data_IF_454058286545
#
_entry.id   IF_454058286545
#
_cell.length_a   1.000
_cell.length_b   1.000
_cell.length_c   1.000
_cell.angle_alpha   90.00
_cell.angle_beta   90.00
_cell.angle_gamma   90.00
#
_symmetry.space_group_name_H-M   'P 1'
#
loop_
_entity.id
_entity.type
_entity.pdbx_description
1 polymer ?
#
# COMPACT_ATOMS: atom_id res chain seq x y z
N UNK A 1 -25.91 12.05 -61.83
CA UNK A 1 -24.32 11.68 -62.31
C UNK A 1 -23.73 12.17 -60.85
N UNK A 2 -22.95 11.35 -60.91
CA UNK A 2 -21.66 10.83 -61.22
C UNK A 2 -21.07 12.05 -60.81
N UNK A 3 -19.39 11.84 -59.65
CA UNK A 3 -19.22 10.67 -58.84
C UNK A 3 -17.69 10.97 -58.63
N UNK A 4 -17.12 10.75 -58.01
CA UNK A 4 -16.01 10.03 -57.82
C UNK A 4 -15.07 11.28 -56.94
N UNK A 5 -13.78 10.60 -55.79
CA UNK A 5 -13.16 9.77 -55.86
C UNK A 5 -12.34 10.09 -54.05
N UNK A 6 -12.34 8.49 -53.61
CA UNK A 6 -11.39 9.01 -52.15
C UNK A 6 -10.26 9.00 -52.81
N UNK A 7 -8.48 9.88 -51.96
CA UNK A 7 -7.40 9.21 -51.90
C UNK A 7 -6.87 9.06 -50.49
N UNK A 8 -6.31 8.39 -49.93
CA UNK A 8 -5.73 7.75 -48.90
C UNK A 8 -4.22 8.28 -49.53
N UNK A 9 -3.43 8.00 -48.43
CA UNK A 9 -1.47 8.11 -48.46
C UNK A 9 -0.98 8.95 -48.56
N UNK A 10 -0.13 9.79 -47.92
CA UNK A 10 1.20 9.31 -47.68
C UNK A 10 1.58 10.42 -46.39
N UNK A 11 2.06 10.15 -45.32
CA UNK A 11 3.68 9.14 -44.66
C UNK A 11 4.64 10.88 -44.76
N UNK A 12 4.85 10.65 -43.30
CA UNK A 12 6.59 11.92 -43.04
C UNK A 12 6.66 12.92 -42.61
N UNK A 13 7.09 13.51 -41.84
CA UNK A 13 7.33 13.79 -40.66
C UNK A 13 8.70 14.70 -40.35
N UNK A 14 8.73 15.65 -39.77
CA UNK A 14 10.02 17.00 -39.62
C UNK A 14 9.60 17.18 -37.74
N UNK A 15 10.42 16.80 -37.48
CA UNK A 15 11.45 17.47 -36.53
C UNK A 15 11.20 18.82 -35.43
N UNK A 16 11.44 18.41 -34.19
CA UNK A 16 11.70 19.58 -33.57
C UNK A 16 11.05 21.15 -33.06
N UNK A 17 11.04 21.78 -32.32
CA UNK A 17 11.08 22.87 -31.99
C UNK A 17 11.18 23.11 -30.15
N UNK A 18 12.58 23.31 -30.01
CA UNK A 18 12.75 23.41 -28.31
C UNK A 18 12.51 24.77 -28.34
N UNK A 19 12.00 24.79 -27.28
CA UNK A 19 11.68 26.42 -26.69
C UNK A 19 11.83 25.91 -24.82
N UNK A 20 13.01 26.62 -24.63
CA UNK A 20 13.15 26.41 -22.93
C UNK A 20 12.44 27.34 -22.60
N UNK A 21 11.94 27.73 -21.75
CA UNK A 21 11.71 28.64 -20.63
C UNK A 21 12.29 28.41 -19.46
N UNK A 22 13.23 28.95 -19.10
CA UNK A 22 14.15 28.56 -17.53
C UNK A 22 13.12 28.56 -16.59
N UNK A 23 12.86 28.45 -15.33
CA UNK A 23 12.23 28.63 -13.75
C UNK A 23 12.28 28.24 -13.30
N UNK A 24 13.51 28.52 -12.48
CA UNK A 24 13.58 28.06 -11.29
C UNK A 24 14.01 26.78 -10.28
N UNK A 25 15.12 26.94 -9.91
CA UNK A 25 15.77 26.03 -8.79
C UNK A 25 15.47 24.82 -8.10
N UNK A 26 16.01 24.37 -8.26
CA UNK A 26 16.24 23.01 -7.44
C UNK A 26 17.50 22.06 -7.55
N UNK A 27 18.56 22.78 -7.45
CA UNK A 27 19.83 22.21 -7.12
C UNK A 27 19.83 22.62 -5.28
N UNK A 28 19.37 21.73 -4.52
CA UNK A 28 19.90 21.32 -3.00
C UNK A 28 19.59 20.16 -3.04
N UNK A 29 20.48 19.34 -2.61
CA UNK A 29 21.23 17.98 -1.92
C UNK A 29 20.05 16.98 -1.56
N UNK A 30 20.55 16.14 -2.87
CA UNK A 30 20.16 14.74 -2.95
C UNK A 30 21.05 14.41 -2.35
N UNK A 31 20.52 13.91 -0.66
CA UNK A 31 21.12 13.53 0.48
C UNK A 31 19.90 13.05 1.48
N UNK A 32 18.70 13.27 1.27
CA UNK A 32 17.35 13.01 1.94
C UNK A 32 16.71 11.92 1.81
N UNK A 33 16.96 11.04 0.31
CA UNK A 33 16.09 10.13 0.09
C UNK A 33 16.04 8.97 0.71
N UNK A 34 16.75 8.67 1.96
CA UNK A 34 16.43 7.43 2.99
C UNK A 34 15.79 7.43 4.24
N UNK A 35 15.37 8.60 4.38
CA UNK A 35 14.63 9.14 5.76
C UNK A 35 13.24 9.48 5.40
N UNK A 36 12.56 9.33 4.26
CA UNK A 36 11.47 9.46 4.20
C UNK A 36 10.26 8.43 4.03
N UNK A 37 10.92 7.19 4.35
CA UNK A 37 9.90 5.62 4.54
C UNK A 37 9.37 5.60 5.95
N UNK A 38 10.14 6.47 6.13
CA UNK A 38 9.60 6.50 7.97
C UNK A 38 8.85 7.28 8.89
N UNK A 39 8.41 8.65 7.89
CA UNK A 39 7.79 9.61 8.34
C UNK A 39 6.62 9.56 8.20
N UNK A 40 5.24 8.83 9.26
CA UNK A 40 4.25 9.30 9.56
C UNK A 40 3.71 7.41 10.39
N UNK A 41 4.72 6.77 11.23
CA UNK A 41 3.46 5.92 12.41
C UNK A 41 3.10 7.41 13.22
N UNK A 42 1.89 7.07 12.94
CA UNK A 42 0.77 7.87 14.01
C UNK A 42 0.96 7.37 15.08
N UNK A 43 0.44 8.22 16.32
CA UNK A 43 0.90 7.56 17.59
C UNK A 43 -0.35 6.23 17.47
N UNK A 44 -1.49 6.48 16.99
CA UNK A 44 -2.27 5.17 17.17
C UNK A 44 -1.71 3.91 16.55
N UNK A 45 -0.59 3.77 15.36
CA UNK A 45 0.13 2.79 14.35
C UNK A 45 1.12 2.23 15.83
N UNK A 46 1.51 3.04 16.66
CA UNK A 46 2.58 2.76 17.68
C UNK A 46 2.40 1.67 18.64
N UNK A 47 0.80 1.44 18.99
CA UNK A 47 0.21 0.44 20.13
C UNK A 47 -0.99 -0.19 18.85
N UNK A 48 -1.08 -0.14 17.61
CA UNK A 48 -1.85 -0.73 16.53
C UNK A 48 -1.78 -2.09 16.51
N UNK A 49 -2.69 -3.62 16.81
CA UNK A 49 -2.03 -4.66 16.61
C UNK A 49 -2.26 -4.92 15.16
N UNK A 50 -3.35 -4.62 14.36
CA UNK A 50 -3.03 -4.72 13.01
C UNK A 50 -3.10 -2.91 12.81
N UNK A 51 -2.40 -3.02 11.33
CA UNK A 51 -2.13 -1.68 10.63
C UNK A 51 -2.73 -0.59 10.14
N UNK A 52 -3.76 0.00 10.81
CA UNK A 52 -4.61 0.95 10.05
C UNK A 52 -4.23 1.41 8.66
N UNK A 53 -3.04 1.54 8.38
CA UNK A 53 -2.86 2.23 7.22
C UNK A 53 -2.36 1.05 6.08
N UNK A 54 -1.81 -0.20 6.44
CA UNK A 54 -1.90 -1.53 6.07
C UNK A 54 -3.04 -2.33 5.56
N UNK A 55 -2.88 -3.53 4.51
CA UNK A 55 -3.88 -4.30 4.34
C UNK A 55 -4.46 -4.98 5.17
N UNK A 56 -5.61 -6.04 5.22
CA UNK A 56 -6.64 -6.68 6.15
C UNK A 56 -5.92 -7.52 6.62
N UNK A 57 -5.60 -7.61 7.63
CA UNK A 57 -5.03 -8.73 8.56
C UNK A 57 -3.42 -8.75 8.60
N UNK A 58 -2.80 -7.58 8.14
CA UNK A 58 -1.50 -7.27 8.29
C UNK A 58 -1.30 -6.56 10.10
N UNK A 59 0.00 -7.42 10.13
CA UNK A 59 0.16 -6.72 11.69
C UNK A 59 1.28 -5.26 11.56
N UNK A 60 0.70 -4.15 12.74
CA UNK A 60 1.47 -3.51 12.90
C UNK A 60 2.71 -3.71 13.97
N UNK A 61 4.37 -4.17 12.87
CA UNK A 61 4.78 -4.85 13.66
C UNK A 61 5.51 -4.28 15.00
N UNK A 62 5.98 -2.83 14.84
CA UNK A 62 6.13 -1.99 15.90
C UNK A 62 5.07 -1.76 17.01
N UNK A 63 4.03 -1.36 16.41
CA UNK A 63 2.84 -1.51 17.78
C UNK A 63 2.42 -2.80 18.03
N UNK A 64 2.70 -4.33 17.75
CA UNK A 64 2.37 -5.44 18.21
C UNK A 64 3.78 -5.65 19.18
N UNK A 65 4.80 -5.39 19.12
CA UNK A 65 5.68 -5.81 19.54
C UNK A 65 5.78 -4.61 21.23
N UNK A 66 5.17 -3.29 21.03
CA UNK A 66 4.66 -2.27 22.05
C UNK A 66 3.87 -3.03 23.25
N UNK A 67 2.83 -3.68 22.19
CA UNK A 67 1.57 -4.91 23.08
C UNK A 67 1.83 -5.30 23.95
N UNK A 68 2.99 -6.23 22.92
CA UNK A 68 3.42 -7.62 23.86
C UNK A 68 4.68 -7.03 24.83
N UNK A 69 5.05 -5.95 25.44
CA UNK A 69 5.99 -5.58 25.89
C UNK A 69 7.44 -5.88 26.01
N UNK A 70 7.65 -6.12 24.36
CA UNK A 70 8.94 -6.73 23.87
C UNK A 70 9.93 -6.21 23.87
N UNK A 71 11.42 -6.16 24.45
CA UNK A 71 12.51 -5.26 24.38
C UNK A 71 13.80 -6.00 23.67
N UNK A 72 14.90 -4.91 23.18
CA UNK A 72 16.24 -5.28 23.14
C UNK A 72 15.86 -6.86 21.66
N UNK A 73 16.56 -7.53 21.92
CA UNK A 73 16.72 -9.45 20.44
C UNK A 73 15.56 -9.64 20.29
N UNK A 74 14.68 -9.76 21.60
CA UNK A 74 13.12 -10.71 21.32
C UNK A 74 12.34 -9.59 21.00
N UNK A 75 12.10 -7.89 20.79
CA UNK A 75 11.48 -7.33 19.63
C UNK A 75 12.20 -7.34 18.56
N UNK A 76 13.50 -7.14 18.18
CA UNK A 76 14.01 -6.94 16.54
C UNK A 76 13.80 -8.66 16.02
N UNK A 77 13.52 -9.54 17.06
CA UNK A 77 13.56 -11.26 16.39
C UNK A 77 11.45 -10.75 16.20
N UNK A 78 11.00 -10.14 16.63
CA UNK A 78 9.35 -10.50 16.63
C UNK A 78 9.27 -9.20 15.60
N UNK A 79 9.38 -8.62 15.45
CA UNK A 79 9.50 -7.39 14.37
C UNK A 79 9.68 -8.20 12.72
N UNK A 80 11.15 -8.99 12.39
CA UNK A 80 10.99 -9.86 11.57
C UNK A 80 9.91 -10.68 11.17
N UNK A 81 9.47 -11.68 12.44
CA UNK A 81 8.39 -12.54 11.84
C UNK A 81 6.93 -11.60 11.70
N UNK A 82 6.79 -10.76 12.31
CA UNK A 82 5.57 -10.03 11.85
C UNK A 82 5.67 -9.72 10.85
N UNK A 83 6.94 -9.33 9.81
CA UNK A 83 7.02 -8.90 8.57
C UNK A 83 7.50 -9.76 7.41
N UNK A 84 7.71 -10.70 8.02
CA UNK A 84 7.36 -12.44 6.98
C UNK A 84 6.12 -12.81 7.06
N UNK A 85 5.11 -12.95 8.11
CA UNK A 85 4.09 -13.08 8.26
C UNK A 85 3.00 -12.05 7.44
N UNK A 86 3.52 -10.62 7.59
CA UNK A 86 2.21 -9.59 6.60
C UNK A 86 3.26 -10.04 4.74
N UNK A 87 3.71 -10.16 4.48
CA UNK A 87 4.38 -10.86 3.39
C UNK A 87 4.06 -11.89 2.84
N UNK A 88 3.02 -13.31 3.70
CA UNK A 88 3.08 -14.43 3.26
C UNK A 88 1.06 -14.04 3.59
N UNK A 89 0.41 -12.91 4.45
CA UNK A 89 -0.59 -12.48 4.24
C UNK A 89 -1.06 -11.95 2.70
N UNK A 90 -0.23 -10.88 2.40
CA UNK A 90 -0.79 -10.28 1.13
C UNK A 90 -0.28 -10.85 -0.07
N UNK A 91 0.88 -12.29 -0.20
CA UNK A 91 0.70 -12.71 -1.20
C UNK A 91 -0.36 -13.67 -1.45
N UNK A 92 -0.32 -14.43 -0.02
CA UNK A 92 -1.97 -14.80 -0.15
C UNK A 92 -3.67 -14.20 -0.58
N UNK A 93 -3.37 -13.17 -0.03
CA UNK A 93 -4.64 -12.20 -0.82
C UNK A 93 -4.08 -11.60 -2.32
N UNK A 94 -3.04 -11.67 -3.01
CA UNK A 94 -2.91 -11.72 -4.48
C UNK A 94 -2.99 -12.31 -5.22
N UNK A 95 -2.62 -13.81 -4.54
CA UNK A 95 -2.95 -15.19 -5.22
C UNK A 95 -4.51 -15.21 -5.29
N UNK A 96 -5.41 -15.21 -3.97
CA UNK A 96 -6.90 -14.81 -4.23
C UNK A 96 -7.63 -14.01 -5.27
N UNK A 97 -6.76 -13.02 -5.40
CA UNK A 97 -7.15 -12.34 -6.28
C UNK A 97 -7.49 -12.39 -7.92
N UNK A 98 -5.88 -13.42 -8.05
CA UNK A 98 -6.09 -13.78 -9.24
C UNK A 98 -7.28 -15.29 -9.38
N UNK A 99 -6.54 -15.79 -8.63
CA UNK A 99 -7.96 -17.04 -8.87
C UNK A 99 -9.47 -16.90 -9.09
N UNK A 100 -9.69 -15.85 -8.36
CA UNK A 100 -11.16 -15.70 -8.52
C UNK A 100 -11.45 -14.75 -9.86
N UNK A 101 -10.28 -14.72 -10.77
CA UNK A 101 -10.60 -14.06 -12.03
C UNK A 101 -11.14 -14.99 -13.46
N UNK A 102 -11.36 -16.41 -12.55
CA UNK A 102 -11.89 -17.56 -13.30
C UNK A 102 -13.42 -18.06 -13.23
N UNK A 103 -13.44 -17.29 -11.98
CA UNK A 103 -15.28 -17.22 -11.31
C UNK A 103 -16.09 -16.08 -11.13
N UNK A 104 -15.16 -15.00 -10.75
CA UNK A 104 -15.86 -13.44 -10.58
C UNK A 104 -16.09 -13.06 -11.61
N UNK A 105 -17.30 -12.28 -12.01
CA UNK A 105 -17.68 -11.12 -12.53
C UNK A 105 -16.58 -10.14 -12.19
N UNK A 106 -16.63 -9.26 -13.27
CA UNK A 106 -15.55 -7.62 -12.97
C UNK A 106 -16.04 -7.35 -11.74
N UNK A 107 -17.59 -7.07 -11.59
CA UNK A 107 -18.24 -6.22 -10.43
C UNK A 107 -18.16 -7.06 -9.03
N UNK A 108 -18.14 -8.24 -9.13
CA UNK A 108 -18.01 -8.87 -7.65
C UNK A 108 -16.12 -9.40 -7.26
N UNK A 109 -15.44 -9.35 -8.21
CA UNK A 109 -14.00 -9.06 -8.34
C UNK A 109 -13.68 -7.99 -7.57
N UNK A 110 -14.30 -6.85 -8.27
CA UNK A 110 -14.18 -5.18 -7.24
C UNK A 110 -14.53 -5.09 -6.20
N UNK A 111 -15.46 -5.55 -5.88
CA UNK A 111 -16.16 -6.02 -4.47
C UNK A 111 -15.11 -6.03 -3.16
N UNK A 112 -14.60 -7.94 -3.89
CA UNK A 112 -13.72 -8.38 -3.37
C UNK A 112 -12.51 -7.78 -3.20
N UNK A 113 -11.69 -7.19 -4.13
CA UNK A 113 -10.41 -5.88 -3.73
C UNK A 113 -11.10 -5.07 -2.48
N UNK A 114 -12.25 -4.43 -2.78
CA UNK A 114 -12.16 -3.25 -1.70
C UNK A 114 -12.31 -4.38 -0.19
N UNK A 115 -13.00 -5.00 -0.17
CA UNK A 115 -13.04 -6.08 1.12
C UNK A 115 -11.01 -5.60 1.88
N UNK A 116 -11.01 -5.92 1.40
CA UNK A 116 -9.42 -6.09 1.82
C UNK A 116 -7.89 -4.82 1.53
N UNK A 117 -8.69 -3.50 0.51
CA UNK A 117 -8.14 -2.65 0.30
C UNK A 117 -8.16 -1.28 1.48
N UNK A 118 -8.09 -1.77 2.94
CA UNK A 118 -7.53 -1.16 4.06
C UNK A 118 -8.76 -1.06 4.86
N UNK A 119 -9.70 -1.52 5.23
CA UNK A 119 -11.09 -1.83 5.59
C UNK A 119 -11.48 -2.13 7.04
N UNK A 120 -10.69 -3.19 7.46
CA UNK A 120 -10.89 -3.72 8.47
C UNK A 120 -9.84 -3.68 9.82
N UNK A 121 -8.59 -3.53 9.42
CA UNK A 121 -7.96 -3.36 10.73
C UNK A 121 -8.19 -2.22 11.91
N UNK A 122 -8.53 -0.99 11.50
CA UNK A 122 -9.25 -0.57 12.59
C UNK A 122 -10.10 -1.03 13.49
N UNK A 123 -11.33 -1.30 12.81
CA UNK A 123 -12.55 -2.31 13.27
C UNK A 123 -11.93 -3.40 14.04
N UNK A 124 -11.04 -4.47 13.58
CA UNK A 124 -10.34 -5.67 14.16
C UNK A 124 -9.79 -5.41 15.66
N UNK A 125 -8.84 -4.22 15.39
CA UNK A 125 -8.10 -3.69 16.57
C UNK A 125 -9.22 -3.21 17.49
N UNK A 126 -10.42 -1.89 17.12
CA UNK A 126 -10.93 -1.78 18.60
C UNK A 126 -11.82 -3.01 19.22
N UNK A 127 -12.44 -4.06 17.98
CA UNK A 127 -12.97 -5.46 18.79
C UNK A 127 -12.24 -5.96 19.75
N UNK A 128 -10.60 -6.19 19.31
CA UNK A 128 -9.59 -6.51 20.17
C UNK A 128 -9.55 -5.66 21.72
N UNK A 129 -10.04 -4.56 21.71
CA UNK A 129 -9.64 -3.62 22.69
C UNK A 129 -10.94 -3.63 23.33
N UNK A 130 -12.05 -3.60 22.74
CA UNK A 130 -13.08 -4.59 23.84
C UNK A 130 -13.25 -5.14 24.29
N UNK A 131 -12.69 -5.89 24.14
CA UNK A 131 -12.32 -7.24 24.70
C UNK A 131 -11.06 -7.48 26.18
N UNK A 132 -10.43 -6.20 26.42
CA UNK A 132 -9.37 -5.88 27.08
C UNK A 132 -7.84 -6.72 26.47
N UNK A 133 -7.94 -7.33 25.15
CA UNK A 133 -6.67 -7.47 24.35
C UNK A 133 -6.10 -6.86 23.77
N UNK A 134 -6.03 -5.36 23.62
CA UNK A 134 -5.33 -4.26 23.39
C UNK A 134 -4.66 -4.10 24.48
N UNK A 135 -3.99 -2.67 24.23
CA UNK A 135 -2.46 -2.26 24.59
C UNK A 135 -3.21 -1.85 26.17
N UNK A 136 -2.16 -2.59 27.44
CA UNK A 136 -2.98 -2.27 28.69
C UNK A 136 -2.69 -0.89 28.80
N UNK A 137 -3.79 -0.31 29.39
CA UNK A 137 -3.36 1.38 29.81
C UNK A 137 -2.50 1.07 31.24
N UNK A 138 -1.46 1.37 31.45
CA UNK A 138 -0.73 1.54 32.42
C UNK A 138 -0.96 2.29 33.72
#
# INVERSE_FOLDING_TARGET
MQGKAATVVLLVGVIALVVNIASYAQQHDHAEHQNQSAASASADDDVAIFCPTMKTGQLCSHGTANVLQLKGDKQEKWIKMAQKYDRAVNAATLQLFKDSEEVLTPAQQDLLKKWFAVGLNPEINQLLYSKGLGPQKN
#
